data_IF_347158536411
#
_entry.id   IF_347158536411
#
_cell.length_a   1.000
_cell.length_b   1.000
_cell.length_c   1.000
_cell.angle_alpha   90.00
_cell.angle_beta   90.00
_cell.angle_gamma   90.00
#
_symmetry.space_group_name_H-M   'P 1'
#
loop_
_entity.id
_entity.type
_entity.pdbx_description
1 polymer ?
#
# COMPACT_ATOMS: atom_id res chain seq x y z
N UNK A 1 1.99 3.17 18.20
CA UNK A 1 1.65 2.70 16.31
C UNK A 1 -0.18 3.23 16.54
N UNK A 2 -1.10 3.54 15.15
CA UNK A 2 -1.96 3.38 15.05
C UNK A 2 -2.58 1.95 15.49
N UNK A 3 -3.73 2.25 16.57
CA UNK A 3 -4.25 0.98 16.84
C UNK A 3 -5.60 0.80 15.39
N UNK A 4 -5.92 1.55 15.25
CA UNK A 4 -7.61 1.95 14.10
C UNK A 4 -6.84 2.72 12.57
N UNK A 5 -7.90 1.91 11.57
CA UNK A 5 -6.99 2.88 10.18
C UNK A 5 -7.30 4.42 10.11
N UNK A 6 -8.46 4.86 11.12
CA UNK A 6 -9.25 6.42 10.92
C UNK A 6 -7.66 7.14 11.80
N UNK A 7 -7.02 6.27 12.63
CA UNK A 7 -6.08 7.01 13.19
C UNK A 7 -4.52 6.86 12.25
N UNK A 8 -4.29 6.09 11.62
CA UNK A 8 -3.37 5.72 10.61
C UNK A 8 -3.30 6.51 9.63
N UNK A 9 -4.61 7.09 8.68
CA UNK A 9 -4.45 8.20 7.76
C UNK A 9 -4.66 9.53 8.70
N UNK A 10 -5.34 9.87 9.42
CA UNK A 10 -5.54 10.83 10.20
C UNK A 10 -4.12 12.24 10.33
N UNK A 11 -4.72 13.14 10.27
CA UNK A 11 -3.74 14.61 9.23
C UNK A 11 -3.88 15.76 10.06
N UNK A 12 -3.14 15.96 11.19
CA UNK A 12 -2.99 17.67 11.73
C UNK A 12 -2.82 18.88 11.20
N UNK A 13 -3.31 19.74 10.84
CA UNK A 13 -3.35 21.03 9.89
C UNK A 13 -1.90 21.79 11.10
N UNK A 14 -0.48 21.92 10.17
CA UNK A 14 0.83 22.42 11.20
C UNK A 14 0.06 23.84 11.56
N UNK A 15 -0.08 24.60 10.79
CA UNK A 15 -1.03 25.60 11.12
C UNK A 15 -2.51 26.21 11.20
N UNK A 16 -3.20 26.98 11.55
CA UNK A 16 -4.10 27.31 11.27
C UNK A 16 -4.12 28.12 9.75
N UNK A 17 -5.25 27.78 8.70
CA UNK A 17 -5.09 28.73 7.35
C UNK A 17 -3.64 28.05 6.49
N UNK A 18 -2.96 27.53 6.75
CA UNK A 18 -1.68 26.57 6.06
C UNK A 18 -2.15 25.70 5.29
N UNK A 19 -1.83 25.51 4.09
CA UNK A 19 -2.65 24.01 3.25
C UNK A 19 -1.10 22.99 3.82
N UNK A 20 -0.87 22.94 4.86
CA UNK A 20 0.22 21.93 5.43
C UNK A 20 -0.02 21.19 6.60
N UNK A 21 0.24 19.66 6.46
CA UNK A 21 -0.22 19.36 6.98
C UNK A 21 0.70 17.90 7.92
N UNK A 22 0.34 17.30 9.03
CA UNK A 22 1.58 16.37 9.65
C UNK A 22 0.78 15.16 9.64
N UNK A 23 1.01 13.99 9.68
CA UNK A 23 0.31 12.84 10.22
C UNK A 23 0.73 12.83 11.68
N UNK A 24 -0.80 12.07 11.90
CA UNK A 24 -1.00 11.76 13.40
C UNK A 24 -0.44 10.68 13.79
N UNK A 25 -0.08 9.40 13.08
CA UNK A 25 0.34 8.45 13.47
C UNK A 25 2.02 7.95 12.56
N UNK A 26 2.62 7.49 12.97
CA UNK A 26 3.82 6.91 12.76
C UNK A 26 3.49 6.23 11.86
N UNK A 27 4.22 5.85 10.14
CA UNK A 27 4.00 4.78 9.41
C UNK A 27 3.98 3.67 9.62
N UNK A 28 2.94 2.31 9.31
CA UNK A 28 3.62 1.35 9.67
C UNK A 28 4.46 0.44 8.45
N UNK A 29 4.58 -0.42 8.48
CA UNK A 29 5.34 -1.93 7.55
C UNK A 29 4.32 -2.39 7.14
N UNK A 30 4.64 -2.92 5.59
CA UNK A 30 4.12 -4.02 5.37
C UNK A 30 4.79 -4.71 4.22
N UNK A 31 5.17 -6.28 4.14
CA UNK A 31 5.64 -6.49 3.29
C UNK A 31 7.01 -6.69 2.58
N UNK A 32 7.82 -5.97 3.75
CA UNK A 32 9.41 -5.49 3.18
C UNK A 32 10.34 -5.68 4.28
N UNK A 33 11.03 -6.62 4.57
CA UNK A 33 12.12 -7.59 5.09
C UNK A 33 12.84 -6.21 5.52
N UNK A 34 13.04 -5.14 4.93
CA UNK A 34 13.66 -3.76 5.10
C UNK A 34 12.37 -2.59 6.23
N UNK A 35 13.09 -2.32 7.42
CA UNK A 35 12.52 -1.11 8.17
C UNK A 35 12.03 0.10 7.31
N UNK A 36 10.57 0.08 6.21
CA UNK A 36 10.74 0.75 5.20
C UNK A 36 9.07 1.33 5.26
N UNK A 37 8.39 2.33 5.09
CA UNK A 37 7.18 2.52 5.46
C UNK A 37 6.47 2.09 4.01
N UNK A 38 5.08 1.02 4.34
CA UNK A 38 4.46 1.01 3.66
C UNK A 38 3.39 2.30 2.75
N UNK A 39 3.34 1.99 1.55
CA UNK A 39 3.79 3.09 0.57
C UNK A 39 1.93 3.55 0.85
N UNK A 40 0.86 2.59 0.84
CA UNK A 40 -0.25 3.07 1.35
C UNK A 40 -0.33 4.19 2.46
N UNK A 41 0.24 4.07 3.72
CA UNK A 41 0.63 5.57 4.85
C UNK A 41 1.01 6.61 4.03
N UNK A 42 1.78 6.51 3.19
CA UNK A 42 2.04 7.78 2.51
C UNK A 42 0.63 8.01 1.28
N UNK A 43 0.32 7.10 0.61
CA UNK A 43 -0.72 7.93 0.02
C UNK A 43 -2.04 7.79 0.89
N UNK A 44 -2.58 7.90 1.51
CA UNK A 44 -3.35 8.15 2.34
C UNK A 44 -3.48 9.17 3.25
N UNK A 45 -2.47 9.62 3.46
CA UNK A 45 -2.28 10.59 4.65
C UNK A 45 -2.35 12.29 3.25
N UNK A 46 -1.73 11.73 2.05
CA UNK A 46 -1.60 12.95 1.00
C UNK A 46 -2.88 13.00 0.90
N UNK A 47 -4.01 11.88 0.27
CA UNK A 47 -5.52 12.25 0.15
C UNK A 47 -6.38 12.74 1.45
N UNK A 48 -6.20 12.54 2.35
CA UNK A 48 -6.33 12.98 3.37
C UNK A 48 -6.31 14.67 3.78
N UNK A 49 -4.87 15.16 3.60
CA UNK A 49 -4.65 16.52 3.61
C UNK A 49 -5.44 16.98 2.13
N UNK A 50 -4.97 16.46 1.13
CA UNK A 50 -5.79 16.91 -0.17
C UNK A 50 -7.27 17.28 0.04
N UNK A 51 -8.01 16.43 0.82
CA UNK A 51 -9.58 16.82 0.78
C UNK A 51 -9.34 17.49 2.22
N UNK A 52 -8.75 18.07 3.34
CA UNK A 52 -9.05 18.69 4.32
C UNK A 52 -8.82 20.73 3.39
N UNK A 53 -8.57 20.56 2.50
CA UNK A 53 -8.63 21.98 1.44
C UNK A 53 -9.58 22.01 1.00
N UNK A 54 -10.70 21.67 0.29
CA UNK A 54 -11.64 21.13 -0.34
C UNK A 54 -13.07 21.68 0.15
N UNK A 55 -13.90 22.12 -0.28
CA UNK A 55 -15.48 22.17 0.56
C UNK A 55 -16.18 20.73 0.32
N UNK A 56 -16.69 20.36 1.02
CA UNK A 56 -17.50 18.79 1.60
C UNK A 56 -18.58 18.77 0.64
N UNK A 57 -18.76 19.32 -0.65
CA UNK A 57 -19.87 19.22 -1.73
C UNK A 57 -18.74 18.92 -2.71
N UNK A 58 -17.35 18.68 -2.56
CA UNK A 58 -16.70 18.23 -3.97
C UNK A 58 -16.23 16.78 -3.13
N UNK A 59 -16.36 16.05 -4.43
CA UNK A 59 -15.92 14.10 -3.39
C UNK A 59 -14.68 14.24 -4.45
N UNK A 60 -14.34 13.09 -4.15
CA UNK A 60 -12.26 12.96 -4.63
C UNK A 60 -13.05 11.85 -5.66
N UNK A 61 -12.72 11.94 -6.82
CA UNK A 61 -12.73 11.08 -8.76
C UNK A 61 -11.21 10.81 -8.99
N UNK A 62 -10.19 10.99 -8.81
CA UNK A 62 -8.80 10.78 -9.24
C UNK A 62 -7.92 11.03 -8.24
N UNK A 63 -6.96 9.89 -7.88
CA UNK A 63 -5.59 10.00 -7.38
C UNK A 63 -4.48 9.43 -8.47
N UNK A 64 -3.41 10.62 -8.64
CA UNK A 64 -2.30 9.90 -9.34
C UNK A 64 -0.72 10.68 -8.82
N UNK A 65 0.17 8.90 -9.19
CA UNK A 65 0.92 9.87 -7.90
C UNK A 65 2.36 9.01 -8.20
N UNK A 66 3.59 9.58 -7.81
CA UNK A 66 4.71 8.45 -8.30
C UNK A 66 5.17 8.91 -6.69
N UNK A 67 6.59 7.74 -6.21
CA UNK A 67 6.60 7.22 -4.74
C UNK A 67 8.50 7.61 -5.53
N UNK A 68 8.77 8.53 -4.48
CA UNK A 68 10.44 9.00 -5.17
C UNK A 68 11.32 8.54 -4.28
N UNK A 69 10.86 8.03 -2.82
CA UNK A 69 12.01 6.75 -2.34
C UNK A 69 10.96 6.37 -0.57
N UNK A 70 11.99 5.62 -0.07
CA UNK A 70 11.24 4.68 0.82
C UNK A 70 11.64 5.87 1.88
N UNK A 71 9.99 5.70 2.61
CA UNK A 71 10.17 6.30 4.24
C UNK A 71 10.34 5.81 5.59
N UNK A 72 11.04 6.20 6.28
CA UNK A 72 11.31 5.43 7.16
C UNK A 72 9.79 5.22 8.16
N UNK A 73 10.31 4.59 9.48
CA UNK A 73 8.83 4.21 10.39
C UNK A 73 8.76 5.21 11.53
N UNK A 74 9.63 5.63 12.12
CA UNK A 74 10.33 6.26 13.43
C UNK A 74 9.89 8.22 13.38
N UNK A 75 9.28 8.46 11.97
CA UNK A 75 9.14 9.97 11.73
C UNK A 75 7.56 9.72 11.05
N UNK A 76 6.85 11.17 11.60
CA UNK A 76 5.56 11.45 10.71
C UNK A 76 5.83 11.72 9.43
N UNK A 77 4.71 12.12 8.61
CA UNK A 77 4.80 12.33 7.23
C UNK A 77 4.38 13.80 7.10
N UNK A 78 4.93 14.70 6.80
CA UNK A 78 4.45 16.21 6.10
C UNK A 78 3.74 16.19 4.97
N UNK A 79 2.66 17.07 4.42
CA UNK A 79 2.44 17.13 3.59
C UNK A 79 2.07 18.77 3.08
N UNK A 80 2.73 18.75 2.11
CA UNK A 80 2.36 20.09 1.65
C UNK A 80 1.61 20.02 0.10
N UNK A 81 0.20 20.84 0.94
CA UNK A 81 -0.68 21.07 -0.50
C UNK A 81 -0.70 21.97 -1.51
N UNK A 82 -0.78 22.05 -2.44
CA UNK A 82 -0.56 23.56 -3.54
C UNK A 82 -2.37 23.11 -3.93
N UNK A 83 -3.16 24.47 -3.84
CA UNK A 83 -4.41 24.14 -4.61
C UNK A 83 -4.18 25.13 -6.49
N UNK A 84 -4.24 24.22 -7.09
CA UNK A 84 -4.17 24.17 -9.01
C UNK A 84 -4.82 24.89 -9.15
N UNK A 85 -6.48 24.48 -9.04
CA UNK A 85 -7.77 24.74 -9.55
C UNK A 85 -8.96 24.75 -8.72
N UNK A 86 -9.40 25.94 -8.57
CA UNK A 86 -10.92 25.96 -7.66
C UNK A 86 -11.99 26.76 -8.58
N UNK A 87 -13.04 25.65 -8.71
CA UNK A 87 -14.12 26.28 -9.78
C UNK A 87 -15.55 25.75 -8.88
N UNK A 88 -16.49 26.57 -9.80
CA UNK A 88 -17.79 25.75 -9.26
C UNK A 88 -18.20 24.40 -9.07
N UNK A 89 -17.46 23.67 -9.99
CA UNK A 89 -17.89 21.84 -9.73
C UNK A 89 -16.44 21.27 -9.95
N UNK A 90 -15.17 21.84 -9.83
CA UNK A 90 -14.00 21.26 -9.72
C UNK A 90 -12.99 21.71 -8.83
N UNK A 91 -12.11 21.11 -8.27
CA UNK A 91 -11.22 21.28 -7.38
C UNK A 91 -9.91 20.19 -7.66
N UNK A 92 -9.05 20.83 -7.92
CA UNK A 92 -7.24 20.00 -7.94
C UNK A 92 -6.32 20.62 -7.02
N UNK A 93 -6.09 19.71 -6.70
CA UNK A 93 -4.72 19.75 -5.48
C UNK A 93 -3.33 18.91 -6.08
N UNK A 94 -2.48 19.92 -5.99
CA UNK A 94 -0.91 18.90 -5.97
C UNK A 94 -0.40 18.92 -4.31
N UNK A 95 0.16 17.55 -4.15
CA UNK A 95 0.25 17.27 -2.90
C UNK A 95 1.79 16.38 -2.65
N UNK A 96 2.69 17.45 -2.29
CA UNK A 96 4.25 16.91 -1.50
C UNK A 96 4.21 15.94 -0.62
N UNK A 97 4.51 14.58 0.02
CA UNK A 97 4.40 14.22 0.86
C UNK A 97 6.19 13.95 1.31
N UNK A 98 6.70 14.76 2.32
CA UNK A 98 7.97 14.59 2.23
C UNK A 98 7.86 13.82 4.40
N UNK A 99 9.68 13.51 4.22
CA UNK A 99 9.95 13.28 5.88
C UNK A 99 11.24 13.84 6.16
N UNK A 100 11.27 14.04 7.28
CA UNK A 100 12.79 14.33 8.03
C UNK A 100 13.85 13.17 8.10
N UNK A 101 14.83 12.93 7.31
CA UNK A 101 15.91 11.88 7.40
C UNK A 101 16.98 12.22 7.18
N UNK A 102 18.26 11.47 8.01
CA UNK A 102 19.52 11.21 8.23
C UNK A 102 20.28 11.45 6.86
N UNK A 103 20.46 12.26 6.57
CA UNK A 103 21.37 12.92 5.39
C UNK A 103 22.35 12.19 5.16
N UNK A 104 22.11 11.11 4.07
CA UNK A 104 22.78 9.84 2.99
C UNK A 104 24.49 10.55 2.92
N UNK A 105 25.14 10.76 3.72
CA UNK A 105 26.82 10.41 3.81
C UNK A 105 26.67 9.74 1.88
N UNK A 106 26.69 10.40 0.84
CA UNK A 106 27.51 9.95 -0.40
C UNK A 106 29.07 9.15 0.30
N UNK A 107 28.93 8.26 -0.03
CA UNK A 107 29.91 7.19 -0.25
C UNK A 107 30.96 7.71 -1.58
N UNK A 108 32.21 8.22 -0.49
CA UNK A 108 33.23 8.83 -1.39
C UNK A 108 33.27 7.82 -2.35
N UNK A 109 33.16 8.19 -4.01
CA UNK A 109 33.77 7.68 -5.19
C UNK A 109 35.01 7.38 -4.78
N UNK A 110 35.57 6.12 -5.05
CA UNK A 110 36.77 5.33 -4.48
C UNK A 110 37.75 5.65 -5.82
N UNK A 111 38.19 7.09 -5.80
CA UNK A 111 39.05 7.63 -6.67
C UNK A 111 39.98 8.57 -5.90
N UNK A 112 40.40 8.33 -4.61
CA UNK A 112 41.82 9.27 -4.96
C UNK A 112 42.49 8.96 -3.77
N UNK A 113 43.48 8.40 -3.43
CA UNK A 113 43.82 8.28 -1.97
C UNK A 113 45.11 10.11 -2.00
N UNK A 114 44.48 10.45 -0.32
CA UNK A 114 45.09 11.30 -0.10
C UNK A 114 45.46 10.98 1.45
N UNK A 115 46.59 10.76 1.98
CA UNK A 115 46.64 10.56 3.49
C UNK A 115 47.24 12.13 4.04
N UNK A 116 45.87 12.18 4.93
CA UNK A 116 45.76 13.66 6.02
C UNK A 116 46.00 13.03 7.28
N UNK A 117 46.96 12.90 7.84
CA UNK A 117 47.23 12.66 9.28
C UNK A 117 46.20 13.51 10.05
N UNK A 118 45.09 13.16 10.99
CA UNK A 118 44.56 14.00 11.69
C UNK A 118 44.67 13.39 13.63
N UNK A 119 45.13 14.71 13.87
CA UNK A 119 45.53 14.77 15.39
C UNK A 119 44.20 14.56 16.17
N UNK A 120 43.88 13.60 17.19
CA UNK A 120 43.12 12.87 17.68
C UNK A 120 42.76 14.35 18.94
N UNK A 121 41.60 14.89 18.90
CA UNK A 121 41.03 15.76 19.70
C UNK A 121 39.63 15.24 19.93
N UNK A 122 39.41 14.79 21.15
CA UNK A 122 38.02 14.06 22.33
C UNK A 122 37.25 14.76 21.99
N UNK A 123 36.08 15.29 21.61
CA UNK A 123 34.67 15.46 22.68
C UNK A 123 33.64 14.72 21.79
N UNK A 124 33.15 13.50 22.66
CA UNK A 124 31.76 13.03 23.16
C UNK A 124 30.21 13.82 22.77
N UNK A 125 30.78 14.03 21.29
CA UNK A 125 29.45 14.93 21.03
C UNK A 125 28.46 13.76 20.21
N UNK A 126 27.03 13.69 20.03
CA UNK A 126 26.20 12.54 19.76
C UNK A 126 26.64 12.74 17.84
N UNK A 127 27.07 12.26 17.33
CA UNK A 127 27.23 13.08 15.42
C UNK A 127 26.09 11.96 15.18
N UNK A 128 24.95 12.06 15.59
CA UNK A 128 24.17 11.44 14.29
C UNK A 128 24.21 12.80 13.56
N UNK A 129 23.99 12.65 12.19
CA UNK A 129 23.54 13.12 10.81
C UNK A 129 22.64 14.02 10.56
N UNK A 130 23.32 15.08 9.81
CA UNK A 130 21.96 16.19 9.68
C UNK A 130 20.95 15.63 9.54
N UNK A 131 19.90 16.18 9.51
CA UNK A 131 18.65 15.32 9.39
C UNK A 131 18.20 16.81 7.47
N UNK A 132 17.52 16.42 6.69
CA UNK A 132 17.24 16.47 5.56
C UNK A 132 15.86 15.91 5.25
N UNK A 133 14.89 17.55 4.68
CA UNK A 133 13.49 16.71 4.30
C UNK A 133 13.99 16.19 3.16
N UNK A 134 13.21 14.85 2.91
CA UNK A 134 12.99 13.73 1.38
C UNK A 134 11.75 13.68 0.84
N UNK A 135 10.97 14.44 0.00
CA UNK A 135 10.28 14.08 -1.04
C UNK A 135 10.03 12.57 -0.84
N UNK A 136 9.28 11.85 -0.58
CA UNK A 136 8.70 10.54 -0.33
C UNK A 136 7.65 10.03 -1.75
N UNK A 137 6.20 11.11 -2.11
CA UNK A 137 5.68 10.78 -2.99
C UNK A 137 4.98 12.38 -3.06
N UNK A 138 4.84 12.21 -4.51
CA UNK A 138 4.07 13.41 -5.15
C UNK A 138 2.84 12.72 -5.99
N UNK A 139 1.48 13.45 -5.42
CA UNK A 139 0.42 13.15 -6.09
C UNK A 139 -0.44 14.49 -6.49
N UNK A 140 -1.13 14.15 -7.58
CA UNK A 140 -2.56 14.72 -8.27
C UNK A 140 -3.27 14.39 -7.25
N UNK A 141 -4.52 14.89 -6.72
CA UNK A 141 -5.82 14.79 -6.38
C UNK A 141 -6.84 15.79 -7.00
N UNK A 142 -8.00 14.85 -7.76
CA UNK A 142 -9.06 15.99 -8.35
C UNK A 142 -10.17 15.83 -7.63
N UNK A 143 -11.44 16.75 -7.34
CA UNK A 143 -12.13 16.40 -6.94
C UNK A 143 -13.31 17.04 -7.44
N UNK A 144 -14.64 16.93 -7.68
CA UNK A 144 -15.88 17.11 -8.56
C UNK A 144 -17.08 17.28 -7.45
N UNK A 145 -18.12 18.24 -7.80
CA UNK A 145 -19.15 18.84 -7.12
C UNK A 145 -20.22 17.81 -7.30
N UNK A 146 -20.92 16.91 -6.40
CA UNK A 146 -21.59 15.55 -7.12
C UNK A 146 -22.78 16.03 -7.54
N UNK A 147 -23.05 15.73 -8.87
CA UNK A 147 -24.12 16.00 -9.84
C UNK A 147 -25.04 14.51 -10.52
N UNK A 148 -26.18 14.91 -10.73
CA UNK A 148 -27.23 13.60 -11.14
C UNK A 148 -26.24 13.24 -12.30
N UNK A 149 -26.05 11.71 -11.79
CA UNK A 149 -25.62 10.92 -12.68
C UNK A 149 -26.76 10.37 -14.43
N UNK A 150 -26.46 10.57 -15.60
CA UNK A 150 -26.87 10.53 -16.31
C UNK A 150 -26.90 8.50 -16.72
N UNK A 151 -26.04 7.90 -16.86
CA UNK A 151 -26.45 6.57 -16.66
C UNK A 151 -25.12 6.07 -15.59
N UNK A 152 -25.63 5.15 -15.02
CA UNK A 152 -24.73 4.15 -14.05
C UNK A 152 -24.58 3.09 -14.32
N UNK A 153 -23.56 2.66 -14.29
CA UNK A 153 -23.16 0.91 -14.77
C UNK A 153 -21.71 0.41 -14.03
N UNK A 154 -21.45 -0.75 -13.37
CA UNK A 154 -20.37 -1.51 -13.20
C UNK A 154 -20.18 -2.53 -13.94
N UNK A 155 -19.01 -2.70 -13.84
CA UNK A 155 -18.55 -4.05 -14.90
C UNK A 155 -18.81 -5.42 -13.29
N UNK A 156 -18.50 -6.55 -13.78
CA UNK A 156 -18.26 -7.76 -12.73
C UNK A 156 -17.20 -7.59 -12.13
N UNK A 157 -16.60 -8.15 -11.02
CA UNK A 157 -15.55 -8.80 -10.59
C UNK A 157 -14.33 -9.52 -11.49
N UNK A 158 -13.38 -9.70 -11.89
CA UNK A 158 -12.80 -11.14 -12.72
C UNK A 158 -13.18 -12.28 -12.53
N UNK A 159 -14.07 -12.80 -11.23
CA UNK A 159 -14.61 -14.10 -11.39
C UNK A 159 -15.86 -13.65 -10.25
N UNK A 160 -16.76 -14.66 -10.15
CA UNK A 160 -17.57 -14.93 -9.44
C UNK A 160 -16.49 -15.20 -7.93
N UNK A 161 -17.25 -14.43 -7.02
CA UNK A 161 -16.69 -14.70 -5.31
C UNK A 161 -18.10 -15.06 -4.62
N UNK A 162 -17.61 -15.69 -3.65
CA UNK A 162 -18.86 -16.29 -2.77
C UNK A 162 -19.28 -14.53 -1.43
N UNK A 163 -19.82 -14.66 -0.66
CA UNK A 163 -20.32 -13.52 0.40
C UNK A 163 -19.06 -13.06 1.24
N UNK A 164 -18.84 -12.80 2.10
CA UNK A 164 -17.72 -12.35 2.89
C UNK A 164 -18.14 -13.37 4.27
N UNK A 165 -19.46 -14.11 4.52
CA UNK A 165 -20.01 -14.88 5.45
C UNK A 165 -19.18 -16.22 5.39
N UNK A 166 -19.33 -16.49 3.97
CA UNK A 166 -18.61 -17.44 3.77
C UNK A 166 -17.44 -18.38 3.12
N UNK A 167 -16.77 -16.82 3.40
CA UNK A 167 -15.29 -16.46 3.02
C UNK A 167 -14.55 -16.34 4.62
N UNK A 168 -13.28 -17.20 4.95
CA UNK A 168 -12.82 -17.47 6.07
C UNK A 168 -11.98 -16.41 6.14
N UNK A 169 -11.33 -15.97 7.74
CA UNK A 169 -10.28 -14.86 8.21
C UNK A 169 -9.14 -15.39 8.01
N UNK A 170 -7.83 -14.73 7.63
CA UNK A 170 -7.09 -15.00 7.65
C UNK A 170 -6.00 -16.83 9.15
N UNK A 171 -6.80 -16.28 10.17
CA UNK A 171 -6.61 -17.24 10.96
C UNK A 171 -7.03 -18.40 10.79
N UNK A 172 -8.57 -18.86 10.57
CA UNK A 172 -9.43 -19.63 9.67
C UNK A 172 -8.66 -20.35 8.60
N UNK A 173 -8.21 -19.80 7.84
CA UNK A 173 -7.47 -20.12 6.68
C UNK A 173 -6.21 -20.62 6.90
N UNK A 174 -5.72 -20.40 7.61
CA UNK A 174 -4.42 -20.55 8.27
C UNK A 174 -4.92 -22.45 8.43
N UNK A 175 -5.65 -22.16 9.92
CA UNK A 175 -5.57 -23.52 10.67
C UNK A 175 -6.71 -24.31 9.65
N UNK A 176 -7.32 -24.22 8.74
CA UNK A 176 -7.55 -24.94 7.70
C UNK A 176 -6.83 -25.73 6.79
N UNK A 177 -5.79 -24.97 6.54
CA UNK A 177 -4.14 -25.11 5.02
C UNK A 177 -3.61 -26.34 6.31
N UNK A 178 -3.44 -26.03 7.61
CA UNK A 178 -2.88 -26.89 8.37
C UNK A 178 -3.27 -27.93 8.82
N UNK A 179 -4.65 -28.23 8.80
CA UNK A 179 -5.53 -29.46 9.50
C UNK A 179 -5.15 -30.43 8.07
N UNK A 180 -4.92 -30.27 6.88
CA UNK A 180 -4.86 -30.25 5.51
C UNK A 180 -3.60 -30.66 5.47
N UNK A 181 -3.03 -30.58 6.35
CA UNK A 181 -0.98 -30.93 5.83
C UNK A 181 -0.15 -30.09 4.75
N UNK A 182 -1.29 -29.12 4.43
CA UNK A 182 -1.02 -28.10 3.09
C UNK A 182 0.33 -26.89 3.75
N UNK A 183 0.26 -26.46 5.36
CA UNK A 183 1.44 -25.78 5.54
C UNK A 183 1.95 -26.96 6.57
N UNK A 184 2.78 -26.86 7.39
CA UNK A 184 3.64 -27.18 8.51
C UNK A 184 3.37 -26.12 10.08
N UNK A 185 2.98 -26.82 11.13
CA UNK A 185 2.88 -26.20 11.89
C UNK A 185 3.69 -25.14 12.85
N UNK A 186 4.69 -25.42 12.23
CA UNK A 186 5.43 -24.10 12.23
C UNK A 186 5.37 -23.54 11.57
N UNK A 187 5.65 -22.35 11.38
CA UNK A 187 5.51 -21.78 9.44
C UNK A 187 6.77 -22.13 9.03
N UNK A 188 7.37 -22.44 8.68
CA UNK A 188 8.50 -23.56 7.76
C UNK A 188 8.07 -24.28 6.73
N UNK A 189 7.44 -23.14 5.57
CA UNK A 189 7.62 -23.28 4.11
C UNK A 189 8.46 -22.05 3.44
N UNK A 190 10.12 -22.44 3.98
CA UNK A 190 11.25 -21.87 3.52
C UNK A 190 10.91 -20.00 3.54
N UNK A 191 10.97 -19.79 4.49
CA UNK A 191 11.37 -17.99 4.60
C UNK A 191 11.03 -17.54 5.74
N UNK A 192 11.42 -16.71 6.84
CA UNK A 192 11.32 -16.22 7.78
C UNK A 192 10.10 -15.96 8.52
N UNK A 193 9.71 -17.03 9.29
CA UNK A 193 8.19 -16.83 9.33
C UNK A 193 7.28 -15.49 10.79
N UNK A 194 8.73 -14.70 10.97
CA UNK A 194 8.05 -13.72 11.30
C UNK A 194 7.89 -12.97 10.33
N UNK A 195 8.32 -12.27 9.03
CA UNK A 195 7.91 -11.11 8.38
C UNK A 195 6.71 -11.00 7.84
N UNK A 196 6.26 -12.58 7.19
CA UNK A 196 4.99 -12.51 6.58
C UNK A 196 3.79 -12.45 7.60
N UNK A 197 3.92 -13.32 8.32
CA UNK A 197 2.89 -13.13 9.92
C UNK A 197 2.74 -11.76 10.09
N UNK A 198 3.72 -10.89 9.90
CA UNK A 198 3.79 -9.49 10.39
C UNK A 198 3.20 -8.26 8.99
N UNK A 199 3.10 -8.71 7.73
CA UNK A 199 2.52 -8.65 6.56
C UNK A 199 0.91 -8.14 6.58
N UNK A 200 0.58 -9.48 6.99
CA UNK A 200 -1.16 -9.47 6.98
C UNK A 200 -1.09 -8.91 8.22
N UNK A 201 -0.44 -9.15 9.30
CA UNK A 201 -1.30 -8.70 10.49
C UNK A 201 -1.76 -7.03 10.49
N UNK A 202 -0.44 -6.31 9.95
CA UNK A 202 -1.03 -5.14 9.72
C UNK A 202 -2.36 -4.25 9.20
N UNK A 203 -2.57 -5.10 8.13
CA UNK A 203 -4.13 -5.13 7.34
C UNK A 203 -5.14 -5.68 8.31
N UNK A 204 -5.00 -7.14 8.66
CA UNK A 204 -6.00 -7.95 9.92
C UNK A 204 -6.22 -6.94 10.97
N UNK A 205 -5.66 -6.02 11.64
CA UNK A 205 -5.11 -5.09 12.57
C UNK A 205 -6.18 -3.94 12.73
N UNK A 206 -6.06 -3.79 11.05
CA UNK A 206 -7.06 -2.43 10.62
C UNK A 206 -8.16 -2.58 9.92
N UNK A 207 -8.50 -3.64 9.28
CA UNK A 207 -9.54 -4.21 8.56
C UNK A 207 -10.08 -5.20 8.97
N UNK A 208 -11.22 -5.87 9.39
CA UNK A 208 -11.51 -6.95 9.16
C UNK A 208 -11.34 -7.60 7.86
N UNK A 209 -10.88 -8.40 7.68
CA UNK A 209 -10.40 -9.37 6.37
C UNK A 209 -10.90 -10.43 5.87
N UNK A 210 -11.56 -11.26 5.12
CA UNK A 210 -12.14 -12.43 4.51
C UNK A 210 -11.34 -12.71 3.31
N UNK A 211 -11.38 -13.99 2.98
CA UNK A 211 -10.07 -14.39 1.84
C UNK A 211 -11.12 -14.30 0.57
N UNK A 212 -11.61 -14.61 0.11
CA UNK A 212 -12.53 -15.15 -1.44
C UNK A 212 -11.71 -16.59 -1.60
N UNK A 213 -12.51 -17.95 -1.55
CA UNK A 213 -11.84 -18.95 -1.73
C UNK A 213 -11.66 -19.48 -3.70
N UNK A 214 -12.36 -18.46 -4.49
CA UNK A 214 -12.03 -18.92 -5.58
C UNK A 214 -10.69 -17.88 -6.14
N UNK A 215 -10.34 -17.25 -5.14
CA UNK A 215 -8.86 -16.18 -5.23
C UNK A 215 -8.00 -17.07 -5.22
N UNK A 216 -6.86 -17.22 -6.02
CA UNK A 216 -5.38 -17.32 -5.68
C UNK A 216 -4.85 -17.51 -3.77
N UNK A 217 -5.35 -16.47 -3.73
CA UNK A 217 -4.81 -16.14 -1.92
C UNK A 217 -6.04 -16.73 -1.05
N UNK A 218 -7.18 -17.01 -1.72
CA UNK A 218 -8.18 -17.92 -0.54
C UNK A 218 -7.65 -19.85 -1.14
N UNK A 219 -7.09 -19.94 -1.43
CA UNK A 219 -6.58 -20.78 -1.79
C UNK A 219 -5.32 -21.43 -0.74
N UNK A 220 -4.09 -20.51 -0.82
CA UNK A 220 -2.65 -20.81 -0.75
C UNK A 220 -1.96 -19.56 0.06
N UNK A 221 -3.32 -18.15 0.92
CA UNK A 221 -2.66 -17.01 1.28
C UNK A 221 -1.50 -15.98 0.86
N UNK A 222 -1.52 -16.48 -0.56
CA UNK A 222 -0.28 -15.43 -1.11
C UNK A 222 1.03 -16.19 -0.79
N UNK A 223 1.45 -17.00 0.29
CA UNK A 223 2.45 -16.96 0.86
C UNK A 223 2.87 -19.27 0.87
N UNK A 224 1.96 -19.86 1.01
CA UNK A 224 1.77 -20.89 0.98
C UNK A 224 2.07 -21.57 -0.73
N UNK A 225 3.52 -20.84 -0.98
CA UNK A 225 3.70 -21.54 -2.47
C UNK A 225 3.99 -22.52 -2.88
N UNK A 226 4.22 -23.79 -2.28
CA UNK A 226 3.50 -25.05 -2.66
C UNK A 226 2.20 -25.39 -2.51
N UNK A 227 0.95 -25.18 -2.29
CA UNK A 227 -0.32 -24.79 -2.56
C UNK A 227 -0.89 -25.00 -4.28
N UNK A 228 -1.27 -26.05 -4.40
CA UNK A 228 -1.74 -25.73 -5.50
C UNK A 228 -3.01 -24.97 -5.82
N UNK A 229 -3.63 -24.42 -7.03
CA UNK A 229 -4.80 -23.71 -6.99
C UNK A 229 -5.67 -24.34 -8.82
N UNK A 230 -6.93 -24.29 -8.32
CA UNK A 230 -7.49 -24.47 -9.55
C UNK A 230 -7.02 -23.31 -11.21
N UNK A 231 -6.22 -22.29 -10.21
CA UNK A 231 -6.10 -20.99 -11.46
C UNK A 231 -4.42 -21.58 -11.96
N UNK A 232 -4.14 -22.60 -12.00
CA UNK A 232 -2.38 -22.75 -11.70
C UNK A 232 -2.13 -23.21 -13.45
N UNK A 233 -3.41 -23.67 -13.96
CA UNK A 233 -3.70 -23.91 -15.55
C UNK A 233 -3.87 -22.56 -16.02
N UNK A 234 -4.20 -21.64 -15.96
CA UNK A 234 -4.54 -20.23 -16.51
C UNK A 234 -4.05 -19.41 -16.70
N UNK A 235 -3.55 -18.49 -17.63
CA UNK A 235 -2.38 -17.65 -18.09
C UNK A 235 -2.22 -16.45 -17.14
N UNK A 236 -0.89 -16.27 -16.54
CA UNK A 236 -0.63 -15.25 -15.17
C UNK A 236 -2.23 -14.19 -15.25
N UNK A 237 -1.92 -13.78 -16.48
CA UNK A 237 -3.21 -12.30 -16.83
C UNK A 237 -4.46 -12.22 -16.75
N UNK A 238 -4.95 -14.07 -16.62
CA UNK A 238 -6.23 -14.77 -16.04
C UNK A 238 -6.33 -15.06 -14.94
N UNK A 239 -5.53 -15.00 -13.53
CA UNK A 239 -5.53 -15.22 -12.31
C UNK A 239 -6.04 -14.05 -11.48
N UNK A 240 -6.66 -14.25 -10.40
CA UNK A 240 -7.56 -13.22 -9.62
C UNK A 240 -7.32 -13.51 -8.15
N UNK A 241 -6.94 -12.97 -7.50
CA UNK A 241 -6.96 -12.97 -5.68
C UNK A 241 -8.20 -11.81 -5.75
N UNK A 242 -8.99 -11.97 -4.26
CA UNK A 242 -9.73 -11.27 -4.31
C UNK A 242 -10.29 -11.31 -2.46
N UNK A 243 -10.10 -10.64 -1.80
CA UNK A 243 -10.73 -10.09 -0.20
C UNK A 243 -11.82 -9.21 -0.16
N UNK A 244 -12.24 -9.51 0.85
CA UNK A 244 -13.80 -8.68 1.49
C UNK A 244 -12.96 -8.04 2.31
N UNK A 245 -13.22 -6.78 2.55
CA UNK A 245 -12.73 -5.96 3.75
C UNK A 245 -13.27 -4.93 4.21
N UNK A 246 -13.69 -5.00 5.61
CA UNK A 246 -14.44 -3.76 6.01
C UNK A 246 -13.69 -3.07 7.03
N UNK A 247 -13.69 -1.89 7.85
CA UNK A 247 -13.51 -1.28 8.58
C UNK A 247 -13.39 -2.40 10.30
N UNK A 248 -12.23 -2.51 10.96
CA UNK A 248 -13.25 -3.65 11.96
C UNK A 248 -13.96 -2.77 12.77
N UNK A 249 -15.29 -4.17 13.02
CA UNK A 249 -16.42 -3.65 14.21
C UNK A 249 -16.61 -2.81 15.14
N UNK A 250 -14.91 -3.06 15.85
CA UNK A 250 -14.43 -2.89 17.18
C UNK A 250 -13.79 -1.57 17.16
N UNK A 251 -12.91 -1.51 15.94
CA UNK A 251 -12.29 -0.11 15.83
C UNK A 251 -13.09 1.19 16.58
N UNK A 252 -11.96 1.64 17.60
CA UNK A 252 -12.74 3.18 18.01
C UNK A 252 -10.99 4.29 17.97
N UNK A 253 -11.15 5.50 17.12
CA UNK A 253 -12.26 5.76 16.12
C UNK A 253 -12.34 5.03 14.86
N UNK A 254 -13.21 5.26 14.28
CA UNK A 254 -13.90 4.84 13.00
C UNK A 254 -13.45 5.94 12.33
N UNK A 255 -13.38 5.73 10.74
CA UNK A 255 -13.26 6.93 9.33
C UNK A 255 -15.00 7.55 9.52
N UNK A 256 -15.14 8.66 9.74
CA UNK A 256 -16.56 9.52 10.28
C UNK A 256 -16.68 10.25 8.84
N UNK A 257 -16.02 10.73 7.77
CA UNK A 257 -15.82 11.95 7.09
C UNK A 257 -15.54 10.80 5.89
N UNK A 258 -16.13 11.41 4.64
CA UNK A 258 -15.82 11.02 3.19
C UNK A 258 -14.26 11.27 3.02
N UNK A 259 -13.69 12.03 3.55
CA UNK A 259 -12.03 12.15 3.25
C UNK A 259 -11.50 11.18 4.04
N UNK A 260 -12.05 10.87 5.05
CA UNK A 260 -11.42 9.39 5.80
C UNK A 260 -11.85 8.37 5.54
N UNK A 261 -12.47 8.14 4.95
CA UNK A 261 -12.82 6.94 3.99
C UNK A 261 -12.17 6.90 2.58
N UNK A 262 -12.28 8.17 1.88
CA UNK A 262 -11.31 8.06 1.18
C UNK A 262 -9.77 7.63 1.34
N UNK A 263 -9.46 8.34 2.34
CA UNK A 263 -8.14 8.20 2.53
C UNK A 263 -7.74 6.40 2.96
N UNK A 264 -8.69 5.55 3.86
CA UNK A 264 -8.68 4.38 4.12
C UNK A 264 -8.74 3.73 3.09
N UNK A 265 -9.62 3.98 1.84
CA UNK A 265 -9.60 3.27 0.60
C UNK A 265 -7.83 3.30 -0.21
N UNK A 266 -7.70 4.58 -0.01
CA UNK A 266 -6.39 4.70 -0.73
C UNK A 266 -5.11 4.32 -0.30
N UNK A 267 -5.46 3.89 1.57
CA UNK A 267 -4.36 2.54 2.36
C UNK A 267 -4.47 1.55 1.66
N UNK A 268 -5.99 0.86 1.67
CA UNK A 268 -6.17 -0.39 1.16
C UNK A 268 -5.71 -0.71 0.28
N UNK A 269 -5.83 0.39 -1.02
CA UNK A 269 -5.67 -0.09 -2.53
C UNK A 269 -4.45 -0.26 -2.58
N UNK A 270 -3.66 0.42 -2.25
CA UNK A 270 -2.08 -0.19 -2.93
C UNK A 270 -1.62 -0.95 -1.87
N UNK A 271 -2.37 -1.98 -1.27
CA UNK A 271 -2.07 -3.63 -0.96
C UNK A 271 -2.05 -4.11 -1.97
N UNK A 272 -0.59 -4.68 -1.91
CA UNK A 272 -0.18 -5.77 -2.42
C UNK A 272 -0.04 -5.83 -3.78
N UNK A 273 -0.53 -4.96 -4.73
CA UNK A 273 -0.54 -4.93 -6.04
C UNK A 273 1.17 -5.30 -6.78
N UNK A 274 2.08 -4.25 -6.10
CA UNK A 274 3.74 -4.51 -6.85
C UNK A 274 4.13 -5.82 -6.55
N UNK A 275 3.47 -6.49 -5.86
CA UNK A 275 3.66 -8.14 -5.39
C UNK A 275 2.95 -9.16 -6.27
N UNK A 276 2.05 -8.62 -6.55
CA UNK A 276 0.50 -9.84 -7.03
C UNK A 276 1.37 -10.53 -8.15
N UNK A 277 2.29 -10.13 -8.97
CA UNK A 277 3.04 -11.47 -9.89
C UNK A 277 3.73 -12.32 -9.15
N UNK A 278 4.20 -12.32 -8.15
CA UNK A 278 4.99 -12.89 -7.38
C UNK A 278 4.12 -14.21 -6.68
N UNK A 279 3.06 -13.35 -5.87
CA UNK A 279 1.52 -14.39 -5.15
C UNK A 279 1.09 -15.14 -6.20
N UNK A 280 0.77 -14.89 -7.46
CA UNK A 280 0.42 -15.62 -8.87
C UNK A 280 0.97 -16.50 -9.23
N UNK A 281 2.48 -16.77 -9.04
CA UNK A 281 3.17 -17.79 -9.73
C UNK A 281 4.18 -18.26 -8.47
N UNK A 282 3.47 -18.26 -7.62
CA UNK A 282 4.00 -19.46 -6.19
C UNK A 282 5.48 -19.06 -6.38
N UNK A 283 5.76 -17.44 -5.93
CA UNK A 283 7.16 -16.85 -5.36
C UNK A 283 6.84 -16.23 -4.56
N UNK A 284 7.89 -16.24 -3.49
CA UNK A 284 7.75 -15.61 -1.73
C UNK A 284 8.87 -14.16 -2.52
N UNK A 285 8.79 -13.41 -1.38
CA UNK A 285 9.30 -11.68 -1.43
C UNK A 285 11.23 -12.08 -1.82
N UNK A 286 11.39 -13.20 -1.46
CA UNK A 286 12.69 -13.46 -1.20
C UNK A 286 13.27 -14.02 -2.72
N UNK A 287 12.21 -14.04 -3.70
CA UNK A 287 12.48 -14.95 -4.46
C UNK A 287 12.62 -13.44 -5.26
N UNK A 288 12.67 -11.87 -4.98
CA UNK A 288 12.78 -10.98 -5.95
C UNK A 288 13.89 -9.74 -5.22
N UNK A 289 14.68 -9.75 -6.19
CA UNK A 289 16.00 -8.65 -5.86
C UNK A 289 15.48 -7.55 -5.28
N UNK A 290 14.50 -6.55 -6.14
CA UNK A 290 13.98 -5.42 -5.48
C UNK A 290 12.57 -5.88 -5.60
N UNK A 291 11.47 -5.27 -5.38
CA UNK A 291 10.00 -4.89 -5.17
C UNK A 291 9.56 -3.76 -4.38
N UNK A 292 9.07 -2.66 -5.26
CA UNK A 292 8.63 -1.46 -5.15
C UNK A 292 7.51 -0.87 -5.93
N UNK A 293 6.66 -0.34 -5.47
CA UNK A 293 5.60 0.49 -6.05
C UNK A 293 6.30 1.91 -6.83
N UNK A 294 6.23 2.25 -8.00
CA UNK A 294 6.78 3.35 -8.74
C UNK A 294 5.61 4.58 -8.89
N UNK A 295 4.38 4.21 -9.46
CA UNK A 295 3.22 5.18 -9.74
C UNK A 295 2.38 4.24 -9.51
N UNK A 296 1.16 4.95 -9.28
CA UNK A 296 -0.27 4.93 -9.35
C UNK A 296 -1.05 5.74 -9.97
N UNK A 297 -2.65 5.20 -10.77
CA UNK A 297 -3.73 5.83 -10.40
C UNK A 297 -4.95 4.80 -9.75
N UNK A 298 -4.74 6.10 -9.06
CA UNK A 298 -6.66 5.33 -8.53
C UNK A 298 -7.70 6.64 -8.92
N UNK A 299 -9.06 5.98 -8.92
CA UNK A 299 -10.48 5.80 -9.46
C UNK A 299 -11.52 5.83 -8.67
N UNK A 300 -11.98 7.01 -8.33
CA UNK A 300 -13.53 6.66 -7.65
C UNK A 300 -14.45 6.88 -8.45
N UNK A 301 -15.63 5.86 -8.21
CA UNK A 301 -16.98 5.78 -9.24
C UNK A 301 -18.60 6.31 -8.00
N UNK A 302 -17.92 6.13 -7.52
CA UNK A 302 -18.98 6.45 -6.33
C UNK A 302 -18.86 7.92 -5.42
N UNK A 303 -19.62 8.87 -5.31
CA UNK A 303 -18.98 9.50 -4.35
C UNK A 303 -19.22 9.73 -2.69
N UNK A 304 -20.18 7.86 -2.42
CA UNK A 304 -19.94 7.65 -1.03
C UNK A 304 -19.33 6.76 -1.12
N UNK A 305 -18.65 6.82 0.14
CA UNK A 305 -17.93 5.78 0.51
C UNK A 305 -17.80 5.64 1.79
N UNK A 306 -17.95 4.16 2.49
CA UNK A 306 -18.33 4.10 4.04
C UNK A 306 -17.21 2.63 4.28
N UNK A 307 -15.92 2.56 4.11
CA UNK A 307 -15.44 1.78 4.89
C UNK A 307 -15.78 0.86 5.48
N UNK A 308 -16.87 1.26 6.38
CA UNK A 308 -17.64 -0.09 7.45
C UNK A 308 -18.18 -0.56 7.11
N UNK A 309 -18.68 -0.61 5.77
CA UNK A 309 -19.35 -2.02 5.12
C UNK A 309 -18.66 -2.33 4.37
N UNK A 310 -18.87 -3.95 3.93
CA UNK A 310 -18.00 -4.86 3.04
C UNK A 310 -17.87 -4.47 1.67
N UNK A 311 -16.22 -4.50 1.32
CA UNK A 311 -15.90 -4.28 0.25
C UNK A 311 -15.31 -5.82 -0.47
N UNK A 312 -15.30 -5.41 -1.53
CA UNK A 312 -14.60 -6.74 -2.09
C UNK A 312 -13.39 -6.28 -2.84
N UNK A 313 -12.36 -6.41 -2.28
CA UNK A 313 -11.06 -5.96 -3.48
C UNK A 313 -10.64 -7.20 -4.25
N UNK A 314 -10.76 -7.20 -5.53
CA UNK A 314 -10.35 -8.11 -6.66
C UNK A 314 -8.80 -7.54 -7.16
N UNK A 315 -8.02 -8.62 -7.49
CA UNK A 315 -6.75 -7.89 -7.78
C UNK A 315 -6.28 -8.57 -9.00
N UNK A 316 -6.08 -8.51 -10.20
CA UNK A 316 -5.15 -9.47 -11.27
C UNK A 316 -3.97 -8.53 -11.59
N UNK A 317 -3.11 -9.13 -12.00
CA UNK A 317 -1.78 -9.24 -12.67
C UNK A 317 -1.59 -8.69 -14.15
N UNK A 318 -1.48 -7.87 -14.67
CA UNK A 318 -1.73 -7.02 -16.29
C UNK A 318 -0.67 -7.80 -17.04
N UNK A 319 0.78 -7.36 -16.82
CA UNK A 319 1.51 -7.15 -17.39
C UNK A 319 2.62 -7.21 -17.01
N UNK A 320 4.45 -7.81 -16.94
CA UNK A 320 5.41 -8.00 -16.32
C UNK A 320 6.79 -7.72 -17.40
N UNK A 321 7.42 -6.86 -17.23
CA UNK A 321 8.93 -7.30 -18.03
C UNK A 321 9.63 -6.13 -17.70
N UNK A 322 10.94 -6.39 -18.43
CA UNK A 322 12.09 -5.24 -17.76
C UNK A 322 12.39 -4.51 -16.95
N UNK A 323 11.88 -5.38 -15.84
CA UNK A 323 12.50 -5.35 -14.26
C UNK A 323 11.26 -4.87 -13.76
N UNK A 324 10.02 -4.40 -14.66
CA UNK A 324 9.09 -3.90 -13.83
C UNK A 324 7.66 -5.06 -13.69
N UNK A 325 6.32 -4.65 -13.16
CA UNK A 325 4.95 -5.24 -12.91
C UNK A 325 3.76 -4.12 -13.21
N UNK A 326 3.09 -4.51 -13.50
CA UNK A 326 1.75 -3.67 -14.21
C UNK A 326 0.47 -4.42 -13.83
N UNK A 327 -0.04 -4.13 -12.31
CA UNK A 327 -1.56 -4.74 -11.82
C UNK A 327 -2.59 -3.94 -11.64
N UNK A 328 -3.75 -4.05 -11.83
CA UNK A 328 -4.87 -3.40 -11.28
C UNK A 328 -5.48 -4.21 -9.73
N UNK A 329 -5.94 -3.13 -8.61
CA UNK A 329 -7.21 -4.00 -7.73
C UNK A 329 -8.23 -2.67 -8.43
N UNK A 330 -9.55 -3.91 -7.80
CA UNK A 330 -11.10 -3.03 -8.13
C UNK A 330 -11.85 -3.47 -7.15
N UNK A 331 -12.29 -2.33 -6.41
CA UNK A 331 -13.02 -2.64 -4.94
C UNK A 331 -14.39 -2.20 -5.36
N UNK A 332 -15.15 -3.10 -5.01
CA UNK A 332 -16.75 -3.21 -5.28
C UNK A 332 -17.53 -2.80 -3.73
N UNK A 333 -18.28 -2.88 -3.85
CA UNK A 333 -19.21 -2.44 -2.52
C UNK A 333 -19.73 -3.81 -2.46
N UNK A 334 -21.01 -4.18 -1.39
CA UNK A 334 -21.78 -5.11 -1.03
C UNK A 334 -22.80 -5.01 -1.90
N UNK A 335 -23.14 -4.44 -2.63
CA UNK A 335 -23.98 -4.12 -3.59
C UNK A 335 -23.76 -4.65 -5.09
N UNK A 336 -22.22 -4.84 -5.35
CA UNK A 336 -21.53 -5.42 -6.57
C UNK A 336 -21.24 -3.93 -7.70
N UNK A 337 -21.49 -2.87 -7.65
CA UNK A 337 -20.94 -1.45 -7.42
C UNK A 337 -19.70 -1.51 -7.23
N UNK A 338 -19.05 -0.65 -8.82
CA UNK A 338 -17.57 -0.55 -8.25
C UNK A 338 -17.28 0.55 -7.74
N UNK A 339 -17.15 0.91 -6.58
CA UNK A 339 -16.38 2.19 -6.02
C UNK A 339 -15.11 2.61 -6.45
N UNK A 340 -14.53 1.83 -6.19
CA UNK A 340 -12.76 2.12 -6.89
C UNK A 340 -12.10 1.52 -7.98
N UNK A 341 -11.08 1.95 -8.30
CA UNK A 341 -10.36 1.07 -9.41
C UNK A 341 -8.58 1.54 -8.79
N UNK A 342 -7.70 0.82 -8.95
CA UNK A 342 -6.12 1.33 -8.86
C UNK A 342 -5.95 0.36 -10.10
N UNK A 343 -4.49 1.16 -10.38
CA UNK A 343 -3.69 0.34 -10.97
C UNK A 343 -2.31 1.09 -10.65
N UNK A 344 -1.33 -0.12 -10.45
CA UNK A 344 0.08 0.46 -10.37
C UNK A 344 1.29 0.01 -10.94
N UNK A 345 2.08 0.48 -11.72
CA UNK A 345 3.26 -0.07 -11.63
C UNK A 345 4.52 0.15 -10.52
N UNK A 346 5.08 -0.89 -10.71
CA UNK A 346 6.27 -1.82 -9.67
C UNK A 346 7.45 -1.84 -10.37
N UNK A 347 8.36 -2.01 -9.64
CA UNK A 347 9.55 -2.57 -9.65
C UNK A 347 9.11 -4.04 -9.50
N UNK A 348 9.98 -4.60 -10.22
CA UNK A 348 10.08 -6.03 -9.77
C UNK A 348 11.21 -6.86 -10.89
N UNK A 349 12.45 -6.92 -9.85
CA UNK A 349 13.73 -7.38 -10.07
C UNK A 349 13.99 -9.08 -9.84
N UNK A 350 14.47 -9.54 -10.84
CA UNK A 350 15.32 -10.77 -10.06
C UNK A 350 16.70 -10.18 -9.15
N UNK A 351 16.71 -11.46 -8.33
CA UNK A 351 17.89 -11.20 -7.46
C UNK A 351 19.39 -11.05 -7.97
N UNK A 352 20.49 -10.13 -7.48
CA UNK A 352 21.60 -10.06 -8.05
C UNK A 352 22.09 -11.08 -8.30
N UNK A 353 22.72 -11.44 -9.57
CA UNK A 353 23.64 -12.63 -9.99
C UNK A 353 25.08 -12.79 -9.07
N UNK A 354 24.86 -13.96 -8.53
CA UNK A 354 25.88 -14.94 -7.55
C UNK A 354 27.13 -14.39 -8.18
N UNK A 355 28.15 -13.47 -8.03
CA UNK A 355 29.35 -13.71 -8.42
C UNK A 355 30.25 -14.71 -7.90
N UNK A 356 30.32 -15.51 -9.22
CA UNK A 356 30.98 -16.33 -8.84
C UNK A 356 32.21 -16.04 -7.96
N UNK A 357 32.71 -17.05 -7.21
CA UNK A 357 34.31 -16.45 -6.54
C UNK A 357 35.26 -17.51 -7.23
N UNK A 358 35.68 -16.32 -8.17
CA UNK A 358 37.12 -16.88 -8.51
C UNK A 358 37.74 -17.91 -7.86
N UNK A 359 37.61 -19.08 -8.33
CA UNK A 359 39.19 -20.35 -7.26
C UNK A 359 40.48 -19.86 -8.10
N UNK A 360 41.29 -18.92 -6.96
CA UNK A 360 42.20 -18.72 -7.16
C UNK A 360 43.18 -19.31 -7.10
#
# INVERSE_FOLDING_TARGET
MASTIAEQVGVTQVEPGKDEFTSTSLPIRMGNALPIAYGGCAMSVAVHAAARTVPETHKLYSVVGHFHGPATLDRPFKCSVTRTRDTRSFATRRVRVSQLQPQRQQKPNTTTTTTTIATDTSSSSDQSPPLQERVCLELIADFHAVEEALITFSPPPNRPYGPPDGSPTSRELQEELRRAGRIDGHGNGDGPSNEFTTMFDAMDRLFEMRFCREGMSGQNMGWARHVPTDQDALPLTARSSAEWYRVRPDADPKPQTHAENCAAVAFLMDGGLAFLPLVHTHRGFADAGATSSLDFALRFFTPDVDMSRWHLKDRAAHAAGAGRSYAEGRLFDDQGRLVASMTQQGILRPPPKRKDKAVL
#
